data_IF_905078396666
#
_entry.id   IF_905078396666
#
_cell.length_a   1.000
_cell.length_b   1.000
_cell.length_c   1.000
_cell.angle_alpha   90.00
_cell.angle_beta   90.00
_cell.angle_gamma   90.00
#
_symmetry.space_group_name_H-M   'P 1'
#
loop_
_entity.id
_entity.type
_entity.pdbx_description
1 polymer ?
#
# COMPACT_ATOMS: atom_id res chain seq x y z
N UNK A 1 -56.02 30.46 6.55
CA UNK A 1 -55.65 29.37 7.22
C UNK A 1 -54.52 29.79 7.85
N UNK A 2 -54.39 29.21 9.01
CA UNK A 2 -53.53 29.47 10.07
C UNK A 2 -51.92 28.94 9.40
N UNK A 3 -51.10 30.11 9.71
CA UNK A 3 -49.57 29.89 9.21
C UNK A 3 -49.21 29.13 10.76
N UNK A 4 -49.64 27.84 10.98
CA UNK A 4 -48.75 27.13 11.87
C UNK A 4 -47.50 27.06 12.05
N UNK A 5 -47.00 27.62 13.38
CA UNK A 5 -45.36 27.54 13.33
C UNK A 5 -44.53 26.37 13.19
N UNK A 6 -44.18 25.82 12.05
CA UNK A 6 -43.61 24.92 11.67
C UNK A 6 -42.30 24.24 12.50
N UNK A 7 -41.99 25.26 13.21
CA UNK A 7 -40.56 24.88 13.97
C UNK A 7 -40.90 24.03 15.83
N UNK A 8 -42.41 24.54 15.85
CA UNK A 8 -42.86 23.68 16.69
C UNK A 8 -42.81 22.35 17.10
N UNK A 9 -42.62 21.77 15.56
CA UNK A 9 -43.24 20.59 14.90
C UNK A 9 -41.83 19.56 15.46
N UNK A 10 -40.68 20.06 15.38
CA UNK A 10 -39.51 19.44 15.80
C UNK A 10 -39.40 18.80 17.45
N UNK A 11 -39.04 17.50 17.18
CA UNK A 11 -38.70 16.80 18.74
C UNK A 11 -37.62 17.40 19.28
N UNK A 12 -37.75 17.49 20.69
CA UNK A 12 -36.78 17.71 21.91
C UNK A 12 -35.80 16.60 21.49
N UNK A 13 -34.43 17.24 22.00
CA UNK A 13 -33.09 16.30 21.86
C UNK A 13 -33.59 15.43 23.14
N UNK A 14 -33.74 15.56 24.15
CA UNK A 14 -34.18 14.75 25.18
C UNK A 14 -35.60 13.45 24.44
N UNK A 15 -36.44 13.80 24.16
CA UNK A 15 -37.49 12.83 23.25
C UNK A 15 -36.66 11.44 22.67
N UNK A 16 -35.68 12.35 21.63
CA UNK A 16 -35.05 11.43 21.00
C UNK A 16 -34.30 10.99 21.90
N UNK A 17 -33.60 11.12 22.36
CA UNK A 17 -32.80 10.32 23.10
C UNK A 17 -33.43 9.19 24.10
N UNK A 18 -34.72 9.19 24.29
CA UNK A 18 -35.54 8.53 24.90
C UNK A 18 -36.05 7.61 24.04
N UNK A 19 -36.27 7.07 22.57
CA UNK A 19 -36.53 6.40 21.81
C UNK A 19 -35.58 4.79 21.75
N UNK A 20 -36.20 4.19 21.37
CA UNK A 20 -35.58 2.84 22.11
C UNK A 20 -34.61 2.44 20.88
N UNK A 21 -34.68 3.06 19.52
CA UNK A 21 -34.11 2.72 18.81
C UNK A 21 -32.08 3.65 18.78
N UNK A 22 -32.45 4.95 19.38
CA UNK A 22 -31.54 5.26 19.60
C UNK A 22 -30.59 5.05 21.02
N UNK A 23 -31.63 4.58 21.93
CA UNK A 23 -31.14 4.17 23.78
C UNK A 23 -29.90 2.99 23.53
N UNK A 24 -30.57 2.02 21.71
CA UNK A 24 -29.86 0.73 21.22
C UNK A 24 -28.37 1.07 20.29
N UNK A 25 -28.66 2.54 20.16
CA UNK A 25 -27.29 2.87 19.06
C UNK A 25 -26.69 2.98 20.19
N UNK A 26 -26.70 3.81 21.32
CA UNK A 26 -25.71 4.39 22.37
C UNK A 26 -25.24 3.25 22.88
N UNK A 27 -25.91 1.92 23.07
CA UNK A 27 -24.55 1.25 23.38
C UNK A 27 -23.39 0.65 22.39
N UNK A 28 -23.32 0.89 21.36
CA UNK A 28 -21.90 0.85 20.77
C UNK A 28 -21.53 1.95 19.76
N UNK A 29 -22.48 3.18 19.80
CA UNK A 29 -21.56 4.16 19.63
C UNK A 29 -21.51 5.12 20.84
N UNK A 30 -20.50 5.76 21.15
CA UNK A 30 -20.24 6.80 22.30
C UNK A 30 -21.71 7.98 22.14
N UNK A 31 -22.09 7.98 23.77
CA UNK A 31 -23.24 8.83 23.26
C UNK A 31 -23.02 10.15 22.44
N UNK A 32 -21.82 10.99 22.64
CA UNK A 32 -21.85 12.26 22.44
C UNK A 32 -21.33 12.62 20.78
N UNK A 33 -21.43 11.36 20.27
CA UNK A 33 -21.58 10.95 18.62
C UNK A 33 -22.70 11.07 17.88
N UNK A 34 -23.83 10.33 19.30
CA UNK A 34 -24.69 10.27 18.86
C UNK A 34 -26.29 11.76 18.92
N UNK A 35 -25.58 12.32 19.94
CA UNK A 35 -26.08 13.85 20.64
C UNK A 35 -26.05 14.25 19.17
N UNK A 36 -24.75 14.43 18.71
CA UNK A 36 -23.77 16.10 17.83
C UNK A 36 -24.72 15.34 16.92
N UNK A 37 -25.15 14.23 16.42
CA UNK A 37 -25.76 13.96 15.20
C UNK A 37 -27.35 14.31 15.47
N UNK A 38 -27.97 13.78 16.15
CA UNK A 38 -29.31 14.32 16.45
C UNK A 38 -29.33 16.12 16.42
N UNK A 39 -28.29 16.66 16.97
CA UNK A 39 -27.89 18.37 17.07
C UNK A 39 -27.95 18.34 15.61
N UNK A 40 -27.21 18.23 14.55
CA UNK A 40 -27.02 17.91 12.99
C UNK A 40 -28.51 17.44 12.20
N UNK A 41 -28.91 16.72 12.54
CA UNK A 41 -30.25 16.61 11.88
C UNK A 41 -31.13 17.57 12.09
N UNK A 42 -31.55 17.92 13.38
CA UNK A 42 -32.42 18.47 13.89
C UNK A 42 -32.28 20.13 13.38
N UNK A 43 -30.66 20.49 13.22
CA UNK A 43 -30.44 21.85 13.02
C UNK A 43 -30.76 22.00 11.28
N UNK A 44 -30.48 20.42 10.62
CA UNK A 44 -31.26 20.48 8.96
C UNK A 44 -32.34 21.00 9.05
N UNK A 45 -33.05 20.31 9.53
CA UNK A 45 -34.35 20.45 9.56
C UNK A 45 -34.97 22.02 9.45
N UNK A 46 -33.84 22.91 10.79
CA UNK A 46 -34.53 23.56 11.28
C UNK A 46 -34.15 24.92 10.27
N UNK A 47 -32.81 24.65 9.67
CA UNK A 47 -32.52 25.22 8.48
C UNK A 47 -33.54 25.53 7.21
N UNK A 48 -33.85 24.34 7.07
CA UNK A 48 -35.05 24.09 5.90
C UNK A 48 -35.93 24.61 6.11
N UNK A 49 -36.90 25.25 7.75
CA UNK A 49 -38.05 25.80 7.57
C UNK A 49 -37.64 27.45 7.64
N UNK A 50 -36.17 27.57 8.20
CA UNK A 50 -35.81 28.98 8.00
C UNK A 50 -36.17 29.23 6.86
N UNK A 51 -35.71 29.04 5.57
CA UNK A 51 -35.36 29.60 4.14
C UNK A 51 -36.40 29.74 3.58
N UNK A 52 -37.47 28.76 4.04
CA UNK A 52 -39.06 29.05 3.40
C UNK A 52 -39.19 27.92 2.35
N UNK A 53 -38.16 27.08 2.24
CA UNK A 53 -38.55 26.00 1.36
C UNK A 53 -38.96 24.43 1.62
N UNK A 54 -39.80 24.68 2.76
CA UNK A 54 -40.75 23.44 2.95
C UNK A 54 -42.00 23.72 3.44
N UNK A 55 -42.53 22.70 2.82
CA UNK A 55 -44.44 22.60 3.55
C UNK A 55 -44.03 22.24 4.84
N UNK A 56 -45.70 22.20 5.61
CA UNK A 56 -45.56 21.14 6.46
C UNK A 56 -45.83 19.58 6.44
N UNK A 57 -46.15 19.25 5.10
CA UNK A 57 -46.35 18.17 5.02
C UNK A 57 -44.40 17.28 5.21
N UNK A 58 -43.91 18.13 4.08
CA UNK A 58 -42.22 17.65 3.63
C UNK A 58 -41.76 18.01 5.38
N UNK A 59 -42.00 18.81 6.45
CA UNK A 59 -41.86 18.91 7.54
C UNK A 59 -41.84 17.44 8.16
N UNK A 60 -42.91 17.06 8.30
CA UNK A 60 -43.57 15.92 9.14
C UNK A 60 -42.81 14.54 8.67
N UNK A 61 -42.51 14.49 6.98
CA UNK A 61 -41.57 13.29 6.27
C UNK A 61 -40.46 13.39 7.16
N UNK A 62 -39.80 14.41 6.69
CA UNK A 62 -38.49 14.53 7.48
C UNK A 62 -38.37 14.26 8.98
N UNK A 63 -39.24 14.36 9.80
CA UNK A 63 -39.25 13.90 11.36
C UNK A 63 -39.47 12.54 11.43
N UNK A 64 -40.76 11.51 10.26
CA UNK A 64 -40.80 10.60 10.28
C UNK A 64 -39.44 10.21 9.81
N UNK A 65 -38.72 10.13 9.07
CA UNK A 65 -37.31 9.85 8.95
C UNK A 65 -35.78 10.32 9.38
N UNK A 66 -36.50 10.89 10.76
CA UNK A 66 -35.41 11.74 11.73
C UNK A 66 -34.85 10.44 12.54
N UNK A 67 -35.16 8.96 12.80
CA UNK A 67 -34.85 8.18 13.72
C UNK A 67 -33.53 7.84 13.24
N UNK A 68 -33.83 7.36 11.32
CA UNK A 68 -33.13 6.58 10.41
C UNK A 68 -32.18 7.23 9.79
N UNK A 69 -32.38 8.77 9.63
CA UNK A 69 -31.36 10.11 9.38
C UNK A 69 -30.05 10.14 10.35
N UNK A 70 -30.81 10.23 11.76
CA UNK A 70 -29.46 9.89 12.87
C UNK A 70 -28.94 8.48 13.36
N UNK A 71 -29.21 8.05 13.10
CA UNK A 71 -28.62 6.50 13.10
C UNK A 71 -27.55 6.04 12.20
N UNK A 72 -27.94 6.72 10.92
CA UNK A 72 -27.28 6.74 9.58
C UNK A 72 -25.66 7.82 10.19
N UNK A 73 -26.46 9.12 10.65
CA UNK A 73 -25.50 9.90 10.29
C UNK A 73 -24.38 9.96 11.71
N UNK A 74 -24.73 9.33 12.72
CA UNK A 74 -24.23 8.94 13.98
C UNK A 74 -23.20 7.04 13.72
N UNK A 75 -23.44 6.47 12.82
CA UNK A 75 -22.64 5.31 12.41
C UNK A 75 -21.76 5.68 11.40
N UNK A 76 -21.95 6.70 10.58
CA UNK A 76 -20.91 7.60 9.64
C UNK A 76 -19.83 8.49 10.53
N UNK A 77 -20.42 8.99 11.52
CA UNK A 77 -19.61 9.81 12.24
C UNK A 77 -18.83 8.92 13.03
N UNK A 78 -19.49 7.77 13.56
CA UNK A 78 -18.58 6.86 14.55
C UNK A 78 -17.71 5.59 13.06
N UNK A 79 -17.72 5.75 12.36
CA UNK A 79 -17.27 5.00 11.66
C UNK A 79 -15.75 5.01 11.30
N UNK A 80 -14.94 3.72 10.91
CA UNK A 80 -12.78 4.71 11.24
C UNK A 80 -13.15 5.28 9.84
N UNK A 81 -12.41 5.96 9.58
CA UNK A 81 -11.72 6.97 8.05
C UNK A 81 -10.86 6.24 7.26
N UNK A 82 -9.74 4.98 7.85
CA UNK A 82 -9.04 4.16 7.54
C UNK A 82 -10.32 2.78 7.71
N UNK A 83 -10.44 2.15 6.86
CA UNK A 83 -11.46 1.23 6.26
C UNK A 83 -11.13 -0.07 5.36
N UNK A 84 -11.09 -1.01 5.56
CA UNK A 84 -10.99 -2.31 4.17
C UNK A 84 -11.89 -1.70 3.19
N UNK A 85 -11.05 -2.12 2.21
CA UNK A 85 -11.39 -2.03 1.19
C UNK A 85 -11.59 -3.49 0.17
N UNK A 86 -12.13 -3.80 -0.87
CA UNK A 86 -11.92 -5.10 -1.75
C UNK A 86 -11.35 -3.95 -3.07
N UNK A 87 -9.80 -4.63 -3.14
CA UNK A 87 -9.21 -4.14 -4.30
C UNK A 87 -9.64 -4.88 -5.69
N UNK A 88 -10.41 -4.76 -6.71
CA UNK A 88 -10.73 -5.30 -8.05
C UNK A 88 -10.11 -4.99 -9.08
N UNK A 89 -9.04 -3.94 -8.59
CA UNK A 89 -8.35 -2.86 -9.93
C UNK A 89 -7.42 -3.75 -10.42
N UNK A 90 -6.90 -5.03 -10.34
CA UNK A 90 -5.62 -5.81 -10.73
C UNK A 90 -4.72 -5.00 -10.46
N UNK A 91 -4.58 -4.44 -9.66
CA UNK A 91 -2.81 -3.50 -9.44
C UNK A 91 -2.77 -4.59 -8.20
N UNK A 92 -1.53 -5.13 -7.95
CA UNK A 92 -1.14 -5.73 -7.22
C UNK A 92 -0.24 -4.87 -5.64
N UNK A 93 0.50 -4.30 -5.79
CA UNK A 93 1.16 -3.56 -5.04
C UNK A 93 0.59 -2.09 -5.39
N UNK A 94 -0.59 -1.88 -5.04
CA UNK A 94 -1.23 -0.38 -5.51
C UNK A 94 -1.06 0.35 -3.64
N UNK A 95 -0.71 1.38 -4.12
CA UNK A 95 0.16 2.35 -3.34
C UNK A 95 -1.13 2.71 -2.56
N UNK A 96 -2.49 3.43 -3.45
CA UNK A 96 -3.39 4.36 -3.01
C UNK A 96 -3.89 3.54 -1.59
N UNK A 97 -3.95 1.86 -1.89
CA UNK A 97 -4.47 0.88 -1.10
C UNK A 97 -3.98 0.19 -0.36
N UNK A 98 -2.91 0.40 0.03
CA UNK A 98 -1.75 0.18 1.24
C UNK A 98 -0.53 -0.80 0.71
N UNK A 99 -0.65 -0.99 -0.67
CA UNK A 99 0.34 -2.11 -0.96
C UNK A 99 0.50 -3.68 -0.54
N UNK A 100 1.40 -4.17 0.22
CA UNK A 100 1.60 -5.87 0.20
C UNK A 100 1.06 -5.67 1.81
N UNK A 101 0.05 -6.98 1.09
CA UNK A 101 -1.34 -7.75 2.28
C UNK A 101 -0.32 -8.46 3.73
N UNK A 102 -0.62 -8.22 4.48
CA UNK A 102 -0.17 -9.24 5.64
C UNK A 102 -0.45 -10.37 5.90
N UNK A 103 -0.63 -11.89 6.03
CA UNK A 103 -1.24 -12.81 6.24
C UNK A 103 -2.01 -13.00 7.86
N UNK A 104 -2.67 -14.32 7.74
CA UNK A 104 -2.96 -13.70 9.21
C UNK A 104 -2.23 -14.92 10.31
N UNK A 105 -1.60 -15.94 9.65
CA UNK A 105 -0.49 -16.15 10.41
C UNK A 105 0.83 -15.11 11.25
N UNK A 106 0.72 -14.32 10.03
CA UNK A 106 1.76 -12.75 10.59
C UNK A 106 1.31 -12.13 11.58
N UNK A 107 -0.21 -11.69 11.30
CA UNK A 107 -1.25 -11.58 11.86
C UNK A 107 -1.35 -11.21 13.70
N UNK A 108 -1.17 -13.17 13.67
CA UNK A 108 -1.23 -13.88 15.08
C UNK A 108 0.08 -13.61 15.88
N UNK A 109 1.53 -13.43 14.67
CA UNK A 109 2.73 -12.86 15.65
C UNK A 109 2.66 -12.16 16.45
N UNK A 110 1.66 -10.79 15.02
CA UNK A 110 1.47 -9.65 15.62
C UNK A 110 0.63 -9.33 16.99
N UNK A 111 -0.15 -10.28 16.72
CA UNK A 111 -1.32 -10.21 18.13
C UNK A 111 -0.22 -10.55 19.18
N UNK A 112 0.11 -11.17 19.28
CA UNK A 112 0.34 -11.94 20.46
C UNK A 112 2.22 -10.78 20.87
N UNK A 113 3.07 -10.63 19.70
CA UNK A 113 3.73 -9.29 20.06
C UNK A 113 3.06 -8.31 21.15
N UNK A 114 2.35 -8.05 20.22
CA UNK A 114 1.24 -6.27 20.64
C UNK A 114 0.94 -6.52 22.48
N UNK A 115 0.46 -7.40 22.44
CA UNK A 115 -0.92 -8.13 22.85
C UNK A 115 -0.17 -8.03 24.81
N UNK A 116 1.48 -8.69 24.65
CA UNK A 116 1.91 -8.67 26.11
C UNK A 116 3.44 -7.91 25.71
N UNK A 117 4.05 -8.41 26.91
CA UNK A 117 5.56 -8.19 26.98
C UNK A 117 6.43 -9.16 26.54
N UNK A 118 7.43 -8.31 26.00
CA UNK A 118 8.32 -9.14 24.96
C UNK A 118 10.00 -8.96 25.33
N UNK A 119 10.36 -10.05 24.11
CA UNK A 119 12.40 -9.33 24.65
C UNK A 119 12.80 -8.61 23.75
N UNK A 120 11.87 -7.56 23.23
CA UNK A 120 12.16 -6.89 21.87
C UNK A 120 13.51 -6.02 21.90
N UNK A 121 13.73 -5.31 23.16
CA UNK A 121 15.13 -4.89 23.81
C UNK A 121 16.19 -5.58 24.65
N UNK A 122 15.73 -7.02 24.94
CA UNK A 122 16.28 -8.07 25.99
C UNK A 122 17.16 -9.30 25.95
N UNK A 123 18.00 -9.40 25.90
CA UNK A 123 18.93 -10.45 25.89
C UNK A 123 18.38 -11.86 26.71
N UNK A 124 17.92 -12.49 26.39
CA UNK A 124 17.48 -13.58 27.05
C UNK A 124 18.63 -14.25 27.95
N UNK A 125 19.50 -14.52 27.07
CA UNK A 125 20.77 -15.43 27.18
C UNK A 125 21.21 -14.70 28.39
N UNK A 126 21.25 -13.38 28.64
CA UNK A 126 22.60 -12.55 28.77
C UNK A 126 21.92 -11.88 29.96
N UNK A 127 20.29 -11.92 29.90
CA UNK A 127 19.61 -11.39 31.12
C UNK A 127 19.87 -10.05 31.03
N UNK A 128 20.04 -9.39 30.06
CA UNK A 128 20.34 -7.82 29.81
C UNK A 128 19.63 -7.00 28.87
N UNK A 129 19.84 -5.87 28.51
CA UNK A 129 19.55 -4.88 27.43
C UNK A 129 20.16 -5.31 26.29
N UNK A 130 19.10 -5.60 25.35
CA UNK A 130 19.84 -6.00 23.90
C UNK A 130 19.73 -5.21 22.79
N UNK A 131 19.69 -5.47 21.68
CA UNK A 131 19.54 -4.64 20.60
C UNK A 131 18.35 -5.27 19.74
N UNK A 132 17.42 -4.24 19.74
CA UNK A 132 16.30 -5.00 18.32
C UNK A 132 16.80 -5.06 17.38
N UNK A 133 17.60 -4.47 17.04
CA UNK A 133 18.22 -5.29 15.60
C UNK A 133 18.29 -6.54 15.17
N UNK A 134 18.68 -7.12 16.17
CA UNK A 134 19.95 -8.35 16.15
C UNK A 134 18.53 -9.20 15.99
N UNK A 135 17.13 -9.40 16.25
CA UNK A 135 15.93 -10.10 15.68
C UNK A 135 15.83 -10.45 13.98
N UNK A 136 16.11 -9.44 13.90
CA UNK A 136 16.50 -10.35 11.98
C UNK A 136 17.78 -10.30 11.29
N UNK A 137 18.62 -9.32 11.75
CA UNK A 137 20.00 -9.67 11.24
C UNK A 137 20.47 -10.76 11.00
N UNK A 138 20.10 -12.05 11.42
CA UNK A 138 20.55 -13.40 11.64
C UNK A 138 20.02 -13.90 9.90
N UNK A 139 18.56 -13.65 10.01
CA UNK A 139 17.60 -14.13 8.93
C UNK A 139 17.69 -13.11 7.44
N UNK A 140 17.61 -12.11 7.86
CA UNK A 140 18.33 -11.04 6.57
C UNK A 140 19.14 -11.47 6.20
N UNK A 141 19.94 -12.29 6.78
CA UNK A 141 21.78 -12.61 5.89
C UNK A 141 21.70 -13.58 5.54
N UNK A 142 20.95 -14.95 6.30
CA UNK A 142 21.20 -15.65 5.42
C UNK A 142 20.21 -16.07 4.15
N UNK A 143 18.91 -15.25 4.39
CA UNK A 143 18.64 -15.38 2.91
C UNK A 143 19.25 -14.39 2.12
N UNK A 144 19.65 -13.20 2.16
CA UNK A 144 20.68 -12.48 1.23
C UNK A 144 21.65 -12.62 0.76
N UNK A 145 22.68 -13.34 1.63
CA UNK A 145 24.50 -13.60 1.82
C UNK A 145 25.16 -12.43 2.02
N UNK A 146 23.84 -11.49 2.87
CA UNK A 146 25.15 -10.11 3.48
C UNK A 146 25.60 -10.11 4.52
N UNK A 147 26.77 -9.55 4.90
CA UNK A 147 27.51 -9.80 6.12
C UNK A 147 26.84 -9.40 7.27
N UNK A 148 26.33 -8.48 6.86
CA UNK A 148 25.49 -7.75 8.42
C UNK A 148 24.03 -7.20 7.61
N UNK A 149 23.45 -6.93 8.59
CA UNK A 149 21.83 -6.26 8.49
C UNK A 149 21.41 -5.29 9.11
N UNK A 150 19.93 -4.79 9.04
CA UNK A 150 19.94 -3.64 9.81
C UNK A 150 18.25 -3.55 9.15
N UNK A 151 17.00 -3.19 10.34
CA UNK A 151 16.24 -2.69 10.00
C UNK A 151 15.68 -1.26 10.15
N UNK A 152 15.31 -0.09 9.39
CA UNK A 152 14.33 0.88 10.18
C UNK A 152 12.89 1.07 9.34
N UNK A 153 12.75 2.21 9.28
CA UNK A 153 11.20 2.54 9.44
C UNK A 153 10.52 2.39 7.57
N UNK A 154 11.48 2.94 6.82
CA UNK A 154 11.01 2.75 5.45
C UNK A 154 12.47 2.70 4.73
N UNK A 155 12.11 2.22 3.40
CA UNK A 155 13.23 2.61 2.15
C UNK A 155 14.47 4.03 2.11
N UNK A 156 13.16 5.13 2.41
CA UNK A 156 13.83 6.31 2.37
C UNK A 156 14.82 6.67 3.54
N UNK A 157 14.44 6.30 4.53
CA UNK A 157 15.46 6.29 5.63
C UNK A 157 16.22 5.76 5.97
N UNK A 158 16.31 4.04 5.08
CA UNK A 158 17.23 3.71 4.81
C UNK A 158 18.68 3.89 3.77
N UNK A 159 18.34 4.61 2.55
CA UNK A 159 18.88 5.53 2.03
C UNK A 159 19.71 6.43 2.77
N UNK A 160 18.58 7.46 3.45
CA UNK A 160 19.52 8.39 4.20
C UNK A 160 20.04 8.42 5.19
N UNK A 161 19.74 7.28 6.02
CA UNK A 161 20.98 6.81 6.84
C UNK A 161 22.21 6.07 6.58
N UNK A 162 21.90 5.54 5.28
CA UNK A 162 23.01 5.04 4.69
C UNK A 162 23.66 5.88 4.24
N UNK A 163 23.41 7.20 3.60
CA UNK A 163 24.42 8.17 2.93
C UNK A 163 24.65 9.34 4.27
N UNK A 164 24.13 9.86 5.00
CA UNK A 164 24.56 10.29 6.12
C UNK A 164 25.74 9.55 7.15
N UNK A 165 25.68 8.38 7.01
CA UNK A 165 26.78 7.40 7.54
C UNK A 165 28.21 7.49 6.78
N UNK A 166 27.94 7.00 5.42
CA UNK A 166 29.12 7.19 4.69
C UNK A 166 29.50 7.98 4.10
N UNK A 167 28.87 9.28 3.85
CA UNK A 167 29.36 10.47 3.01
C UNK A 167 28.87 11.68 3.80
N UNK A 168 29.00 12.01 4.94
CA UNK A 168 28.31 13.44 5.59
C UNK A 168 29.27 14.26 4.83
N UNK A 169 29.43 15.49 4.70
CA UNK A 169 29.66 16.16 4.35
C UNK A 169 30.89 16.23 2.77
N UNK A 170 30.62 15.36 2.15
CA UNK A 170 31.66 14.64 1.46
C UNK A 170 30.19 13.88 -0.16
N UNK A 171 31.70 14.38 -1.17
CA UNK A 171 30.34 13.61 -2.70
C UNK A 171 30.30 12.19 -3.02
N UNK A 172 28.83 11.99 -3.18
CA UNK A 172 28.31 11.15 -4.02
C UNK A 172 28.24 11.18 -5.10
N UNK A 173 28.52 10.27 -5.95
CA UNK A 173 28.26 10.27 -7.32
C UNK A 173 27.45 8.95 -8.34
N UNK A 174 26.44 9.89 -8.57
CA UNK A 174 24.87 8.92 -8.62
C UNK A 174 24.83 9.47 -10.50
N UNK A 175 24.39 8.31 -11.31
CA UNK A 175 23.32 8.95 -12.90
C UNK A 175 22.64 9.98 -12.09
N UNK A 176 22.38 10.82 -13.49
CA UNK A 176 21.37 11.51 -13.51
C UNK A 176 20.50 11.25 -14.02
N UNK A 177 20.06 10.21 -14.69
CA UNK A 177 19.52 8.90 -15.28
C UNK A 177 18.37 8.48 -14.00
N UNK A 178 18.73 8.79 -12.64
CA UNK A 178 19.09 7.84 -11.92
C UNK A 178 18.39 8.75 -10.49
N UNK A 179 18.12 9.50 -10.92
CA UNK A 179 17.70 10.54 -10.23
C UNK A 179 16.04 11.13 -9.70
N UNK A 180 15.31 9.96 -9.21
CA UNK A 180 13.74 9.57 -9.26
C UNK A 180 13.27 10.40 -8.45
N UNK A 181 12.44 10.37 -8.32
CA UNK A 181 10.82 10.47 -7.94
C UNK A 181 9.76 9.74 -7.91
N UNK A 182 9.96 9.20 -6.76
CA UNK A 182 8.63 7.68 -6.09
C UNK A 182 7.62 8.32 -5.29
N UNK A 183 6.01 8.12 -5.82
CA UNK A 183 5.17 8.59 -4.84
C UNK A 183 4.92 9.67 -5.36
N UNK A 184 5.08 11.24 -4.69
CA UNK A 184 4.62 12.29 -4.26
C UNK A 184 5.38 13.34 -3.46
N UNK A 185 6.78 12.42 -2.74
CA UNK A 185 7.50 13.09 -1.74
C UNK A 185 8.83 12.44 -1.42
N UNK A 186 8.97 11.51 -2.00
CA UNK A 186 10.20 11.41 -2.22
C UNK A 186 11.14 11.22 -3.24
N UNK A 187 11.96 12.49 -3.50
CA UNK A 187 13.16 12.61 -4.40
C UNK A 187 14.03 12.21 -3.94
N UNK A 188 15.07 11.94 -4.52
CA UNK A 188 16.88 11.26 -4.63
C UNK A 188 17.45 12.23 -4.05
N UNK A 189 17.46 13.35 -4.90
CA UNK A 189 17.76 14.60 -4.43
C UNK A 189 18.17 15.27 -3.35
N UNK A 190 16.95 15.49 -2.68
CA UNK A 190 16.08 15.65 -1.52
C UNK A 190 16.52 15.08 -0.75
N UNK A 191 16.93 13.53 -0.41
CA UNK A 191 17.09 12.65 0.29
C UNK A 191 18.94 12.66 0.62
N UNK A 192 19.75 12.44 -0.44
CA UNK A 192 21.32 13.25 -0.67
C UNK A 192 21.35 14.44 0.08
N UNK A 193 20.80 15.20 -0.23
CA UNK A 193 20.92 17.34 0.73
C UNK A 193 20.77 16.47 2.10
N UNK A 194 19.71 16.39 2.72
CA UNK A 194 19.09 16.01 3.75
C UNK A 194 20.14 15.18 4.78
N UNK A 195 20.56 14.11 3.91
CA UNK A 195 21.83 13.10 4.46
C UNK A 195 22.76 14.13 5.01
N UNK A 196 23.25 15.18 4.18
CA UNK A 196 24.25 15.53 4.79
C UNK A 196 25.47 15.29 3.27
N UNK A 197 25.36 14.40 2.31
CA UNK A 197 25.94 13.93 1.12
C UNK A 197 25.98 15.38 -0.10
N UNK A 198 26.84 15.38 -0.67
CA UNK A 198 26.68 16.21 -1.64
C UNK A 198 26.61 15.94 -3.29
N UNK A 199 25.60 16.06 -3.32
CA UNK A 199 25.63 15.32 -4.70
C UNK A 199 25.76 15.51 -6.35
N UNK A 200 26.84 14.73 -6.45
CA UNK A 200 27.70 14.86 -7.56
C UNK A 200 27.20 14.06 -8.67
N UNK A 201 25.78 15.28 -9.87
CA UNK A 201 25.26 14.10 -10.70
C UNK A 201 25.72 14.25 -12.16
N UNK A 202 26.18 12.71 -12.62
CA UNK A 202 27.05 12.31 -13.48
C UNK A 202 26.30 11.79 -15.23
N UNK A 203 26.80 11.72 -16.13
CA UNK A 203 26.57 11.64 -17.59
C UNK A 203 24.69 12.39 -18.08
N UNK A 204 23.84 11.80 -18.60
CA UNK A 204 22.98 12.95 -18.65
C UNK A 204 21.70 11.51 -18.56
N UNK A 205 19.81 12.06 -18.68
CA UNK A 205 19.07 11.71 -18.16
C UNK A 205 18.53 10.27 -19.12
N UNK A 206 19.48 10.12 -20.12
CA UNK A 206 19.06 8.65 -20.85
C UNK A 206 20.26 7.96 -21.18
N UNK A 207 21.56 8.84 -21.08
CA UNK A 207 22.76 7.88 -21.26
C UNK A 207 23.61 8.14 -20.12
N UNK A 208 24.57 7.13 -19.43
CA UNK A 208 25.31 7.44 -19.00
C UNK A 208 26.75 6.29 -18.97
N UNK A 209 27.49 6.71 -18.83
CA UNK A 209 28.68 5.68 -19.32
C UNK A 209 29.43 5.26 -17.81
N UNK A 210 30.39 4.53 -17.80
CA UNK A 210 31.42 4.20 -17.01
C UNK A 210 32.34 5.33 -16.27
N UNK A 211 33.20 5.84 -18.06
CA UNK A 211 33.78 7.18 -17.65
C UNK A 211 32.74 8.44 -17.23
N UNK A 212 31.43 8.65 -16.96
CA UNK A 212 30.80 9.53 -16.76
C UNK A 212 31.30 9.86 -15.04
N UNK A 213 30.95 8.31 -14.77
CA UNK A 213 31.77 8.17 -13.14
C UNK A 213 33.06 8.27 -12.30
N UNK A 214 34.23 7.86 -13.48
CA UNK A 214 35.45 7.40 -13.22
C UNK A 214 35.81 9.25 -13.51
N UNK A 215 35.51 9.95 -14.41
CA UNK A 215 35.70 11.50 -14.21
C UNK A 215 35.45 12.50 -12.95
N UNK A 216 34.16 11.85 -12.50
CA UNK A 216 33.84 12.73 -11.01
C UNK A 216 34.84 12.18 -9.82
N UNK A 217 35.18 11.58 -9.99
CA UNK A 217 36.21 11.19 -9.18
C UNK A 217 37.09 11.51 -8.34
N UNK A 218 37.18 12.35 -7.42
CA UNK A 218 38.29 12.99 -6.70
C UNK A 218 38.09 12.93 -5.10
N UNK A 219 39.67 13.23 -4.18
CA UNK A 219 39.70 13.08 -2.96
C UNK A 219 38.15 13.30 -2.01
N UNK A 220 36.91 14.60 -2.73
CA UNK A 220 36.20 14.40 -1.54
C UNK A 220 34.87 13.16 -2.35
N UNK A 221 35.05 12.69 -2.97
CA UNK A 221 34.32 11.16 -3.37
C UNK A 221 34.58 10.37 -2.24
N UNK A 222 33.02 10.19 -1.57
CA UNK A 222 32.98 9.22 -0.68
C UNK A 222 32.33 7.71 -0.77
N UNK A 223 32.05 7.69 -1.85
CA UNK A 223 30.54 6.71 -2.51
C UNK A 223 30.16 6.75 -3.94
N UNK A 224 30.07 5.82 -4.22
CA UNK A 224 29.41 5.75 -5.52
C UNK A 224 28.02 5.17 -5.30
N UNK A 225 26.90 5.93 -6.17
CA UNK A 225 25.60 5.56 -5.62
C UNK A 225 24.83 5.02 -7.06
N UNK A 226 24.13 3.69 -7.30
CA UNK A 226 22.91 3.19 -7.91
C UNK A 226 21.79 3.23 -7.30
N UNK A 227 20.92 4.22 -8.09
CA UNK A 227 19.56 4.17 -8.05
C UNK A 227 18.91 2.87 -8.46
N UNK A 228 17.91 1.62 -8.71
CA UNK A 228 17.04 1.21 -9.40
C UNK A 228 15.84 2.15 -9.30
N UNK A 229 15.23 2.61 -11.33
CA UNK A 229 14.32 2.97 -11.60
C UNK A 229 13.11 2.15 -11.69
N UNK A 230 12.76 1.73 -10.23
CA UNK A 230 11.69 0.84 -9.99
C UNK A 230 10.51 1.05 -10.28
N UNK A 231 9.56 2.70 -10.62
CA UNK A 231 8.83 3.38 -10.67
C UNK A 231 8.29 3.80 -12.31
N UNK A 232 9.91 3.93 -13.25
CA UNK A 232 9.70 4.29 -15.00
C UNK A 232 10.61 3.71 -15.57
N UNK A 233 10.02 3.64 -16.80
CA UNK A 233 11.59 3.12 -17.66
C UNK A 233 11.74 4.26 -18.72
N UNK A 234 12.97 4.35 -19.62
CA UNK A 234 13.22 5.36 -20.35
C UNK A 234 13.41 4.47 -21.31
N UNK A 235 12.34 4.84 -22.43
CA UNK A 235 12.60 4.18 -23.82
C UNK A 235 13.51 4.71 -25.11
N UNK A 236 13.90 4.34 -25.77
CA UNK A 236 14.64 4.70 -27.07
C UNK A 236 16.05 4.58 -27.08
N UNK A 237 16.83 5.45 -27.15
CA UNK A 237 18.24 5.80 -27.22
C UNK A 237 19.14 6.05 -25.84
N UNK A 238 18.83 4.90 -24.88
CA UNK A 238 19.34 5.04 -23.71
C UNK A 238 20.49 3.72 -23.09
N UNK A 239 21.46 4.35 -22.10
CA UNK A 239 22.30 3.64 -22.00
C UNK A 239 22.94 3.70 -20.02
N UNK A 240 22.84 2.70 -19.75
CA UNK A 240 23.23 2.39 -18.47
C UNK A 240 24.53 1.94 -17.76
N UNK A 241 25.18 2.28 -16.33
CA UNK A 241 26.02 1.61 -15.67
C UNK A 241 25.42 0.35 -14.96
N UNK A 242 25.48 -0.42 -15.00
CA UNK A 242 25.51 -1.64 -14.40
C UNK A 242 26.32 -1.54 -12.86
N UNK A 243 26.11 -2.42 -12.19
CA UNK A 243 26.90 -3.22 -10.55
C UNK A 243 28.20 -3.35 -10.85
N UNK A 244 27.94 -4.03 -11.89
CA UNK A 244 29.29 -5.10 -12.19
C UNK A 244 30.60 -4.18 -12.73
N UNK A 245 30.11 -3.16 -13.50
CA UNK A 245 30.92 -2.32 -14.20
C UNK A 245 31.20 -1.04 -12.99
N UNK A 246 30.19 -0.72 -12.30
CA UNK A 246 30.94 0.45 -10.84
C UNK A 246 31.75 -0.37 -10.28
N UNK A 247 31.46 -1.87 -10.17
CA UNK A 247 32.73 -2.48 -8.90
C UNK A 247 34.00 -2.43 -9.64
N UNK A 248 34.28 -1.76 -10.46
CA UNK A 248 35.93 -1.81 -11.28
C UNK A 248 35.99 -0.39 -10.61
N UNK A 249 35.63 0.28 -10.49
CA UNK A 249 35.53 1.75 -10.23
C UNK A 249 36.02 1.53 -8.84
N UNK A 250 34.86 1.07 -8.04
CA UNK A 250 35.31 0.87 -6.34
C UNK A 250 36.54 0.55 -5.94
N UNK A 251 36.71 -0.72 -6.40
CA UNK A 251 38.18 -1.71 -6.81
C UNK A 251 39.20 -0.86 -6.70
N UNK A 252 39.22 0.03 -8.18
CA UNK A 252 40.37 1.04 -8.37
C UNK A 252 40.61 1.93 -7.75
N UNK A 253 39.31 3.05 -6.97
CA UNK A 253 39.45 3.74 -6.03
C UNK A 253 39.40 3.60 -4.59
N UNK A 254 38.99 2.34 -4.34
CA UNK A 254 38.82 2.09 -3.03
C UNK A 254 37.44 2.91 -2.31
N UNK A 255 36.63 2.74 -3.22
CA UNK A 255 35.42 3.98 -2.66
C UNK A 255 33.86 2.49 -2.42
N UNK A 256 33.40 2.98 -1.54
CA UNK A 256 32.19 1.76 -1.19
C UNK A 256 31.03 2.15 -2.44
N UNK A 257 29.94 1.24 -2.38
CA UNK A 257 29.24 1.14 -3.58
C UNK A 257 27.84 0.83 -3.17
N UNK A 258 27.04 1.59 -2.59
CA UNK A 258 25.44 1.58 -2.02
C UNK A 258 24.56 1.66 -3.52
N UNK A 259 24.12 0.48 -3.58
CA UNK A 259 22.73 0.16 -4.76
C UNK A 259 20.91 0.67 -3.66
N UNK A 260 20.81 1.53 -4.28
CA UNK A 260 19.12 1.38 -3.68
C UNK A 260 18.35 0.61 -4.37
N UNK A 261 18.35 -0.51 -4.47
CA UNK A 261 17.19 -1.16 -5.16
C UNK A 261 15.82 -1.50 -5.23
N UNK A 262 15.26 -0.30 -3.92
CA UNK A 262 13.92 0.00 -4.13
C UNK A 262 12.53 -1.15 -3.36
N UNK A 263 12.81 -2.08 -4.65
CA UNK A 263 12.06 -3.07 -4.95
C UNK A 263 11.68 -4.07 -4.38
N UNK A 264 13.11 -4.87 -3.41
CA UNK A 264 13.29 -5.62 -2.24
C UNK A 264 12.88 -6.88 -2.96
N UNK A 265 13.20 -7.15 -4.07
CA UNK A 265 12.85 -8.88 -4.79
C UNK A 265 13.92 -9.66 -3.73
N UNK A 266 13.47 -11.21 -3.29
CA UNK A 266 14.00 -11.76 -3.28
C UNK A 266 14.19 -13.20 -3.73
N UNK A 267 13.76 -13.31 -4.92
CA UNK A 267 13.02 -14.26 -5.60
C UNK A 267 13.17 -13.83 -7.18
N UNK A 268 13.75 -14.74 -7.91
CA UNK A 268 13.55 -14.64 -9.26
C UNK A 268 12.50 -14.79 -9.83
N UNK A 269 11.36 -13.58 -10.21
CA UNK A 269 10.37 -13.88 -10.84
C UNK A 269 9.89 -13.83 -11.85
N UNK A 270 11.04 -14.02 -12.91
CA UNK A 270 11.12 -14.68 -14.30
C UNK A 270 11.02 -15.96 -14.70
N UNK A 271 10.79 -16.72 -13.46
CA UNK A 271 10.62 -18.48 -13.00
C UNK A 271 8.94 -18.51 -13.51
N UNK A 272 8.49 -17.53 -12.94
CA UNK A 272 6.73 -17.15 -13.23
C UNK A 272 5.98 -16.14 -13.96
N UNK A 273 7.02 -16.01 -15.18
CA UNK A 273 6.61 -15.34 -16.09
C UNK A 273 6.13 -13.71 -16.04
N UNK A 274 7.17 -13.17 -15.01
CA UNK A 274 7.25 -11.83 -14.74
C UNK A 274 8.41 -11.45 -15.48
N UNK A 275 8.72 -10.13 -15.58
CA UNK A 275 10.00 -9.72 -16.25
C UNK A 275 11.10 -9.66 -14.87
N UNK A 276 11.81 -10.05 -15.92
CA UNK A 276 13.40 -9.74 -14.39
C UNK A 276 14.13 -8.55 -14.10
N UNK A 277 13.79 -8.88 -12.53
CA UNK A 277 14.21 -7.66 -11.67
C UNK A 277 14.98 -7.53 -10.35
N UNK A 278 15.98 -7.28 -10.55
CA UNK A 278 17.58 -7.64 -9.57
C UNK A 278 17.31 -8.26 -8.44
N UNK A 279 17.39 -9.04 -8.52
CA UNK A 279 17.41 -9.82 -6.32
C UNK A 279 18.32 -8.40 -6.11
N UNK A 280 17.97 -8.67 -4.45
CA UNK A 280 18.88 -8.28 -3.39
C UNK A 280 20.53 -9.15 -3.58
N UNK A 281 20.19 -10.53 -3.69
CA UNK A 281 21.03 -11.31 -3.81
C UNK A 281 22.11 -11.39 -4.96
N UNK A 282 21.43 -11.02 -6.07
CA UNK A 282 22.08 -10.21 -7.28
C UNK A 282 23.12 -9.22 -6.94
N UNK A 283 22.90 -8.06 -6.63
CA UNK A 283 23.56 -7.13 -6.22
C UNK A 283 24.70 -6.90 -5.26
N UNK A 284 24.65 -7.86 -4.32
CA UNK A 284 25.52 -8.10 -3.33
C UNK A 284 26.48 -9.29 -3.79
N UNK A 285 26.24 -10.03 -4.63
CA UNK A 285 26.93 -11.04 -6.10
C UNK A 285 27.83 -9.99 -7.06
N UNK A 286 27.14 -9.17 -7.31
CA UNK A 286 27.76 -8.05 -8.07
C UNK A 286 29.16 -7.13 -7.66
N UNK A 287 28.73 -7.24 -5.85
CA UNK A 287 30.12 -6.42 -5.15
C UNK A 287 29.94 -5.18 -4.65
N UNK A 288 27.87 -4.83 -4.73
CA UNK A 288 27.56 -3.79 -3.43
C UNK A 288 27.94 -3.98 -2.48
N UNK A 289 28.41 -2.89 -1.89
CA UNK A 289 28.52 -2.99 -0.39
C UNK A 289 27.13 -2.30 1.01
N UNK A 290 26.67 -1.89 -0.18
CA UNK A 290 25.01 -1.86 0.98
C UNK A 290 24.18 -1.61 -0.11
N UNK A 291 23.30 -2.67 0.05
CA UNK A 291 21.92 -2.82 -0.79
C UNK A 291 20.82 -2.09 0.01
N UNK A 292 20.49 -1.52 0.06
CA UNK A 292 18.97 -0.78 0.72
C UNK A 292 17.66 -1.07 -0.43
N UNK A 293 16.31 -1.56 0.27
CA UNK A 293 15.12 -1.85 -0.31
C UNK A 293 13.92 -2.13 0.98
N UNK A 294 12.96 -1.88 0.06
CA UNK A 294 11.30 -2.00 0.80
C UNK A 294 10.84 -3.32 0.98
N UNK A 295 10.65 -3.39 2.45
CA UNK A 295 9.61 -4.41 2.83
C UNK A 295 8.49 -4.36 2.30
N UNK A 296 7.77 -3.73 1.96
CA UNK A 296 6.00 -3.79 1.67
C UNK A 296 6.04 -3.17 -0.01
N UNK A 297 7.01 -3.89 -0.69
CA UNK A 297 7.11 -4.03 -2.14
C UNK A 297 6.97 -5.46 -3.06
N UNK A 298 7.89 -5.88 -3.57
CA UNK A 298 7.64 -7.29 -3.53
C UNK A 298 8.42 -8.35 -2.65
N UNK A 299 8.63 -7.41 -1.50
CA UNK A 299 9.14 -8.56 -0.55
C UNK A 299 7.48 -9.00 -0.02
N UNK A 300 6.69 -8.27 -0.08
CA UNK A 300 5.44 -8.73 0.17
C UNK A 300 5.11 -8.48 1.67
N UNK A 301 6.11 -7.79 2.87
CA UNK A 301 6.08 -7.57 4.05
C UNK A 301 5.29 -6.39 4.71
N UNK A 302 5.12 -5.92 5.64
CA UNK A 302 5.15 -4.74 6.36
C UNK A 302 5.97 -3.60 5.90
N UNK A 303 5.80 -2.19 6.14
CA UNK A 303 6.79 -1.39 5.46
C UNK A 303 7.67 -1.32 6.62
N UNK A 304 8.99 -1.10 5.48
CA UNK A 304 10.15 -1.85 6.79
C UNK A 304 11.50 -0.72 5.60
N UNK A 305 12.37 -0.44 6.09
CA UNK A 305 13.29 -0.20 4.92
C UNK A 305 14.88 -1.35 5.34
N UNK A 306 15.16 -1.95 4.21
CA UNK A 306 16.12 -2.98 4.78
C UNK A 306 17.20 -2.81 4.37
N UNK A 307 18.45 -2.34 5.31
CA UNK A 307 20.03 -2.50 4.81
C UNK A 307 20.92 -3.85 4.73
N UNK A 308 21.31 -4.19 3.86
CA UNK A 308 22.26 -5.18 3.71
C UNK A 308 23.58 -5.04 3.43
N UNK A 309 24.52 -6.02 3.54
CA UNK A 309 26.04 -5.85 2.77
C UNK A 309 27.02 -5.71 3.73
N UNK A 310 28.29 -4.97 3.85
CA UNK A 310 29.49 -5.16 4.72
C UNK A 310 28.60 -4.79 6.02
N UNK A 311 29.86 -5.20 6.68
CA UNK A 311 29.57 -4.98 8.51
C UNK A 311 29.96 -4.57 9.02
N UNK A 312 30.81 -3.66 8.08
CA UNK A 312 31.33 -2.40 9.22
C UNK A 312 30.70 -1.49 8.63
N UNK A 313 29.90 -1.17 7.42
CA UNK A 313 29.50 -0.14 7.45
C UNK A 313 27.57 -0.43 8.17
N UNK A 314 27.24 -1.50 7.84
CA UNK A 314 26.30 -2.24 9.31
C UNK A 314 26.20 -1.75 10.60
N UNK A 315 27.31 -1.55 11.58
CA UNK A 315 28.10 -1.27 12.47
C UNK A 315 28.21 0.40 12.89
N UNK A 316 28.84 0.67 11.53
CA UNK A 316 28.81 2.32 12.08
C UNK A 316 27.22 2.79 11.80
N UNK A 317 26.32 2.59 10.79
CA UNK A 317 24.79 3.03 10.78
C UNK A 317 24.00 2.71 12.23
N UNK A 318 23.99 1.16 12.65
CA UNK A 318 23.89 1.30 14.24
C UNK A 318 24.21 2.01 15.11
N UNK A 319 25.34 2.89 15.03
CA UNK A 319 25.64 3.50 16.03
C UNK A 319 25.48 5.41 15.52
N UNK A 320 25.08 5.43 14.13
CA UNK A 320 24.53 6.72 13.67
C UNK A 320 23.24 6.86 14.54
N UNK A 321 23.07 8.78 15.40
CA UNK A 321 22.09 8.98 15.92
C UNK A 321 20.72 9.18 14.99
N UNK A 322 20.91 8.96 13.93
CA UNK A 322 19.74 9.14 13.08
C UNK A 322 18.83 7.69 13.39
N UNK A 323 19.56 6.48 13.56
CA UNK A 323 18.91 5.34 13.71
C UNK A 323 18.07 5.01 14.64
N UNK A 324 18.33 6.15 15.61
CA UNK A 324 17.34 6.36 16.71
C UNK A 324 16.15 6.99 16.19
N UNK A 325 15.76 7.58 15.77
CA UNK A 325 14.85 8.37 14.90
C UNK A 325 14.40 7.64 13.57
N UNK A 326 14.91 6.81 12.87
CA UNK A 326 14.74 5.83 12.01
C UNK A 326 13.96 4.38 12.61
N UNK A 327 14.15 4.37 13.88
CA UNK A 327 14.23 2.96 14.56
C UNK A 327 12.41 2.42 14.56
N UNK A 328 12.91 1.31 13.72
CA UNK A 328 11.57 0.52 13.03
C UNK A 328 10.96 -0.11 14.83
N UNK A 329 9.81 0.05 14.64
CA UNK A 329 8.50 -0.47 15.68
C UNK A 329 8.57 -1.91 15.56
N UNK A 330 7.83 -2.48 16.63
CA UNK A 330 8.16 -3.69 17.25
C UNK A 330 6.61 -4.82 16.53
N UNK A 331 5.48 -3.82 15.82
CA UNK A 331 4.45 -4.94 14.71
C UNK A 331 5.54 -4.74 13.48
N UNK A 332 6.19 -4.12 13.06
CA UNK A 332 6.92 -4.28 12.01
C UNK A 332 8.01 -5.78 12.51
N UNK A 333 8.62 -5.34 13.28
CA UNK A 333 9.59 -6.27 13.55
C UNK A 333 8.68 -8.37 13.62
N UNK A 334 8.00 -8.06 14.24
CA UNK A 334 7.63 -9.15 14.62
C UNK A 334 6.35 -9.86 13.02
N UNK A 335 6.14 -8.84 12.25
CA UNK A 335 5.72 -9.53 11.11
C UNK A 335 6.66 -9.57 9.88
N UNK A 336 7.95 -8.90 10.09
CA UNK A 336 8.61 -9.43 9.27
C UNK A 336 9.52 -11.01 9.47
N UNK A 337 9.63 -10.82 10.72
CA UNK A 337 9.98 -11.99 10.96
C UNK A 337 9.77 -13.16 10.17
N UNK A 338 8.31 -13.35 10.31
CA UNK A 338 6.94 -14.06 9.90
C UNK A 338 7.26 -14.49 8.43
N UNK A 339 7.97 -13.06 7.87
CA UNK A 339 7.27 -12.82 6.39
C UNK A 339 9.09 -13.62 5.82
N UNK A 340 9.92 -13.09 6.05
CA UNK A 340 11.11 -13.50 6.05
C UNK A 340 11.28 -15.14 6.50
N UNK A 341 11.42 -15.53 7.26
CA UNK A 341 10.88 -17.22 7.35
C UNK A 341 10.28 -17.94 6.41
N UNK A 342 9.19 -17.39 5.65
CA UNK A 342 8.54 -18.15 3.85
C UNK A 342 9.54 -18.33 3.88
N UNK A 343 10.77 -16.50 3.38
CA UNK A 343 11.46 -17.10 2.04
C UNK A 343 12.64 -18.11 2.26
N UNK A 344 12.89 -18.90 3.37
CA UNK A 344 13.58 -19.73 3.23
C UNK A 344 13.09 -21.35 2.47
N UNK A 345 11.93 -20.98 1.93
CA UNK A 345 11.27 -21.94 0.88
C UNK A 345 10.78 -21.20 -0.05
N UNK A 346 11.25 -21.39 -0.96
CA UNK A 346 10.10 -20.21 -2.36
C UNK A 346 9.22 -21.02 -2.50
N UNK A 347 8.85 -21.82 -2.40
CA UNK A 347 7.61 -22.84 -2.72
C UNK A 347 6.47 -22.16 -1.46
N UNK A 348 7.08 -21.95 -0.10
CA UNK A 348 6.22 -21.62 0.98
C UNK A 348 6.16 -20.31 0.49
N UNK A 349 7.15 -19.20 0.15
CA UNK A 349 7.46 -17.78 0.14
C UNK A 349 6.03 -17.13 -0.97
N UNK A 350 5.97 -17.94 -2.49
CA UNK A 350 4.92 -17.50 -2.95
C UNK A 350 3.87 -18.40 -2.76
N UNK A 351 3.55 -19.35 -2.12
CA UNK A 351 1.86 -19.46 -1.44
C UNK A 351 1.28 -18.35 -0.55
N UNK A 352 2.33 -18.25 0.98
CA UNK A 352 2.04 -17.61 1.91
C UNK A 352 2.12 -16.44 2.09
N UNK A 353 2.91 -15.86 1.01
CA UNK A 353 3.13 -14.62 1.02
C UNK A 353 2.33 -13.70 -0.17
N UNK A 354 0.87 -13.36 0.47
CA UNK A 354 0.11 -13.14 -0.50
C UNK A 354 0.13 -12.00 -1.49
N UNK A 355 1.36 -10.91 -1.62
CA UNK A 355 1.79 -10.29 -2.47
C UNK A 355 2.42 -11.12 -3.81
N UNK A 356 2.92 -12.39 -3.14
CA UNK A 356 3.71 -13.35 -4.47
C UNK A 356 2.68 -14.48 -4.99
N UNK A 357 1.36 -14.53 -4.19
CA UNK A 357 1.03 -15.09 -4.46
C UNK A 357 -0.35 -14.95 -5.63
N UNK A 358 -0.48 -13.17 -5.77
CA UNK A 358 -1.51 -12.72 -6.30
C UNK A 358 -0.70 -12.72 -7.90
N UNK A 359 1.15 -12.40 -7.71
CA UNK A 359 1.60 -12.25 -8.60
C UNK A 359 2.03 -13.31 -9.78
N UNK A 360 2.18 -14.46 -8.72
CA UNK A 360 2.81 -16.11 -9.77
C UNK A 360 1.48 -16.89 -10.11
N UNK A 361 -0.27 -16.31 -9.25
CA UNK A 361 -1.11 -16.90 -9.70
C UNK A 361 -1.32 -17.74 -11.15
N UNK A 362 -1.12 -18.91 -11.53
CA UNK A 362 -1.51 -19.31 -12.96
C UNK A 362 -2.86 -18.77 -13.49
N UNK A 363 -2.88 -18.71 -14.77
CA UNK A 363 -3.79 -17.94 -15.17
C UNK A 363 -5.30 -18.98 -15.49
N UNK A 364 -5.14 -20.20 -15.73
CA UNK A 364 -6.08 -21.15 -15.11
C UNK A 364 -6.88 -20.97 -14.06
N UNK A 365 -5.74 -20.40 -13.01
CA UNK A 365 -6.57 -20.04 -11.30
C UNK A 365 -7.82 -19.02 -11.54
N UNK A 366 -7.21 -17.65 -12.19
CA UNK A 366 -7.58 -16.34 -11.93
C UNK A 366 -8.95 -17.49 -13.22
N UNK A 367 -8.76 -17.88 -14.21
CA UNK A 367 -9.95 -17.91 -15.14
C UNK A 367 -11.17 -18.64 -14.24
N UNK A 368 -10.84 -19.44 -13.14
CA UNK A 368 -11.63 -20.42 -12.43
C UNK A 368 -12.07 -19.70 -11.60
N UNK A 369 -11.32 -18.59 -10.74
CA UNK A 369 -12.43 -17.56 -9.73
C UNK A 369 -13.18 -16.58 -10.39
N UNK A 370 -12.83 -16.25 -12.23
CA UNK A 370 -14.00 -16.00 -12.93
C UNK A 370 -15.06 -16.36 -12.89
N UNK A 371 -15.47 -17.66 -13.19
CA UNK A 371 -16.05 -18.68 -13.55
C UNK A 371 -16.85 -18.58 -12.28
N UNK A 372 -16.10 -18.98 -10.93
CA UNK A 372 -17.20 -18.88 -10.15
C UNK A 372 -18.06 -17.56 -9.62
N UNK A 373 -16.86 -16.91 -9.27
CA UNK A 373 -17.42 -15.54 -9.34
C UNK A 373 -19.35 -14.94 -10.09
N UNK A 374 -18.72 -15.46 -11.48
CA UNK A 374 -19.94 -15.46 -12.72
C UNK A 374 -21.17 -15.81 -12.28
N UNK A 375 -20.70 -17.15 -11.75
CA UNK A 375 -21.97 -17.63 -11.27
C UNK A 375 -22.65 -17.38 -9.64
N UNK A 376 -22.26 -16.77 -9.22
CA UNK A 376 -22.31 -15.99 -7.96
C UNK A 376 -23.44 -15.15 -8.36
N UNK A 377 -23.04 -14.24 -8.96
CA UNK A 377 -23.62 -12.58 -9.11
C UNK A 377 -24.96 -13.01 -10.14
N UNK A 378 -24.65 -14.02 -11.15
CA UNK A 378 -25.54 -14.40 -12.12
C UNK A 378 -26.83 -14.93 -11.25
N UNK A 379 -26.77 -15.81 -10.52
CA UNK A 379 -27.57 -16.07 -9.47
C UNK A 379 -28.56 -15.17 -8.55
N UNK A 380 -27.71 -14.47 -8.00
CA UNK A 380 -28.08 -12.82 -7.20
C UNK A 380 -28.70 -11.83 -7.81
N UNK A 381 -28.03 -11.84 -9.04
CA UNK A 381 -28.53 -10.65 -9.82
C UNK A 381 -29.79 -11.01 -11.24
N UNK A 382 -30.45 -11.04 -10.98
CA UNK A 382 -31.39 -11.66 -12.55
C UNK A 382 -32.09 -9.81 -12.89
N UNK A 383 -31.38 -9.07 -13.58
CA UNK A 383 -31.46 -7.87 -14.02
C UNK A 383 -31.27 -7.61 -15.50
N UNK A 384 -32.18 -7.55 -16.18
CA UNK A 384 -31.91 -7.55 -18.02
C UNK A 384 -30.59 -6.25 -17.92
N UNK A 385 -31.10 -5.14 -17.32
CA UNK A 385 -29.71 -3.92 -17.38
C UNK A 385 -28.31 -4.15 -16.73
N UNK A 386 -28.35 -5.49 -16.33
CA UNK A 386 -26.63 -5.60 -15.86
C UNK A 386 -26.64 -6.73 -16.55
N UNK A 387 -25.27 -6.77 -17.27
CA UNK A 387 -24.76 -7.82 -18.18
C UNK A 387 -23.35 -8.01 -17.65
N UNK A 388 -23.14 -9.19 -17.82
CA UNK A 388 -21.93 -9.94 -16.91
C UNK A 388 -20.85 -11.11 -17.83
N UNK A 389 -20.09 -10.39 -18.13
CA UNK A 389 -18.96 -11.60 -18.88
C UNK A 389 -17.61 -11.59 -18.31
N UNK A 390 -16.82 -12.49 -18.96
CA UNK A 390 -15.74 -12.41 -18.56
C UNK A 390 -14.93 -12.42 -19.86
N UNK A 391 -13.75 -10.85 -19.31
CA UNK A 391 -12.94 -10.67 -20.66
C UNK A 391 -11.50 -10.94 -20.24
N UNK A 392 -11.31 -11.51 -21.28
CA UNK A 392 -9.45 -10.99 -20.89
C UNK A 392 -8.76 -9.73 -20.94
N UNK A 393 -8.04 -9.55 -19.71
CA UNK A 393 -7.33 -8.60 -19.19
C UNK A 393 -6.66 -8.60 -19.03
N UNK A 394 -5.35 -7.29 -18.76
CA UNK A 394 -4.19 -7.39 -17.88
C UNK A 394 -4.00 -6.74 -16.24
N UNK A 395 -3.49 -7.39 -15.56
CA UNK A 395 -3.09 -6.85 -13.72
C UNK A 395 -1.79 -6.18 -14.30
N UNK A 396 -1.40 -5.77 -13.20
CA UNK A 396 -0.28 -4.78 -13.23
C UNK A 396 0.61 -5.21 -11.64
N UNK A 397 1.61 -5.36 -11.71
CA UNK A 397 2.77 -5.55 -10.63
C UNK A 397 2.17 -4.31 -9.63
N UNK A 398 2.48 -3.14 -10.39
CA UNK A 398 2.44 -1.92 -9.43
C UNK A 398 3.11 -0.89 -9.91
N UNK A 399 3.23 0.54 -10.13
CA UNK A 399 3.61 1.20 -10.51
C UNK A 399 4.82 1.79 -9.41
N UNK A 400 5.21 1.05 -8.28
CA UNK A 400 6.38 1.51 -7.75
C UNK A 400 7.59 0.02 -7.36
N UNK A 401 7.13 -0.46 -8.27
CA UNK A 401 8.32 -1.61 -8.71
C UNK A 401 8.12 -2.28 -10.12
N UNK A 402 7.16 -2.57 -11.23
CA UNK A 402 7.54 -3.20 -12.40
C UNK A 402 6.13 -2.10 -13.30
N UNK A 403 7.03 -1.15 -13.37
CA UNK A 403 5.46 -0.11 -13.80
C UNK A 403 4.92 -0.08 -15.30
N UNK A 404 5.93 -1.13 -15.89
CA UNK A 404 5.61 -1.81 -17.50
C UNK A 404 5.21 -3.02 -17.42
N UNK A 405 4.94 -3.78 -16.52
CA UNK A 405 4.86 -4.93 -16.84
C UNK A 405 3.53 -5.41 -16.90
N UNK A 406 2.70 -6.56 -17.55
CA UNK A 406 1.68 -6.36 -17.63
C UNK A 406 1.34 -8.17 -17.47
N UNK A 407 0.44 -8.73 -16.67
CA UNK A 407 0.46 -9.54 -16.13
C UNK A 407 -0.90 -10.21 -16.93
N UNK A 408 -1.00 -11.15 -18.00
CA UNK A 408 -2.45 -11.56 -18.33
C UNK A 408 -3.26 -12.26 -17.10
N UNK A 409 -4.73 -11.94 -17.82
CA UNK A 409 -5.38 -12.11 -16.44
C UNK A 409 -6.55 -12.05 -16.77
N UNK A 410 -8.06 -12.61 -16.04
CA UNK A 410 -9.20 -12.43 -16.33
C UNK A 410 -10.06 -11.82 -15.49
N UNK A 411 -10.87 -10.81 -16.32
CA UNK A 411 -11.91 -10.10 -15.43
C UNK A 411 -13.04 -10.32 -15.46
N UNK A 412 -14.42 -10.11 -14.63
CA UNK A 412 -15.59 -9.77 -14.76
C UNK A 412 -15.83 -8.38 -15.37
N UNK A 413 -16.29 -8.25 -16.81
CA UNK A 413 -16.88 -6.88 -17.38
C UNK A 413 -18.28 -6.89 -16.96
N UNK A 414 -18.47 -6.08 -16.51
CA UNK A 414 -20.44 -5.70 -16.18
C UNK A 414 -20.41 -4.16 -17.45
N UNK A 415 -21.59 -4.52 -18.10
CA UNK A 415 -22.33 -3.33 -18.54
C UNK A 415 -23.33 -3.35 -18.34
N UNK A 416 -23.39 -1.57 -18.44
CA UNK A 416 -25.40 -1.48 -17.82
C UNK A 416 -26.39 -1.04 -18.84
N UNK A 417 -27.47 -1.28 -19.35
CA UNK A 417 -27.94 -0.92 -20.22
C UNK A 417 -29.28 0.26 -19.54
N UNK A 418 -28.89 1.59 -20.33
CA UNK A 418 -30.01 2.63 -20.46
C UNK A 418 -29.66 2.97 -18.32
N UNK A 419 -28.25 3.13 -17.90
CA UNK A 419 -27.96 3.33 -15.92
C UNK A 419 -26.49 3.65 -16.58
N UNK A 420 -26.19 4.82 -15.52
CA UNK A 420 -24.77 5.41 -15.67
C UNK A 420 -24.17 4.34 -14.98
N UNK A 421 -23.28 3.79 -16.05
CA UNK A 421 -21.62 3.09 -15.31
C UNK A 421 -21.06 3.97 -14.36
N UNK A 422 -20.84 5.07 -14.55
CA UNK A 422 -19.78 5.99 -13.71
C UNK A 422 -20.52 6.02 -12.13
N UNK A 423 -22.02 6.02 -12.09
CA UNK A 423 -22.58 6.51 -10.87
C UNK A 423 -22.74 5.09 -10.06
N UNK A 424 -22.99 3.82 -11.07
CA UNK A 424 -22.70 2.54 -10.07
C UNK A 424 -21.40 2.34 -10.16
N UNK A 425 -20.41 3.22 -10.32
CA UNK A 425 -18.67 2.76 -9.95
C UNK A 425 -18.74 3.63 -8.69
N UNK A 426 -19.06 4.90 -8.88
CA UNK A 426 -19.47 5.87 -7.74
C UNK A 426 -19.85 4.92 -6.33
N UNK A 427 -21.12 4.63 -6.45
CA UNK A 427 -22.11 3.55 -5.57
C UNK A 427 -20.98 2.32 -4.86
N UNK A 428 -20.34 1.48 -5.82
CA UNK A 428 -19.65 0.61 -5.47
C UNK A 428 -18.67 1.40 -3.93
N UNK A 429 -17.71 2.32 -4.57
CA UNK A 429 -17.23 3.22 -3.48
C UNK A 429 -18.03 3.45 -2.33
N UNK A 430 -19.03 3.91 -2.21
CA UNK A 430 -19.91 4.13 -1.15
C UNK A 430 -20.33 2.73 -0.25
N UNK A 431 -20.43 1.56 -0.91
CA UNK A 431 -20.99 0.19 -0.20
C UNK A 431 -19.96 0.36 1.11
N UNK A 432 -20.78 -0.65 2.16
CA UNK A 432 -20.37 -1.21 3.47
C UNK A 432 -18.53 -1.21 3.15
N UNK A 433 -18.52 -2.31 2.65
CA UNK A 433 -16.85 -2.48 2.08
C UNK A 433 -16.66 -1.83 0.69
N UNK A 434 -15.94 -0.84 0.39
CA UNK A 434 -16.07 -0.16 -0.88
C UNK A 434 -14.97 -0.89 -1.75
N UNK A 435 -15.73 -1.66 -3.50
CA UNK A 435 -15.00 -2.12 -4.16
C UNK A 435 -14.56 -1.34 -5.14
N UNK A 436 -13.27 -0.90 -5.13
CA UNK A 436 -12.45 -0.52 -5.97
C UNK A 436 -12.28 -1.49 -7.01
N UNK A 437 -12.44 -0.56 -8.88
CA UNK A 437 -12.82 -1.33 -9.56
C UNK A 437 -12.18 0.06 -10.59
N UNK A 438 -12.18 -0.78 -12.19
CA UNK A 438 -11.66 -0.14 -13.44
C UNK A 438 -12.57 0.34 -14.31
N UNK A 439 -12.99 1.69 -14.31
CA UNK A 439 -13.69 2.11 -15.70
C UNK A 439 -12.89 2.29 -16.52
N UNK A 440 -13.75 1.44 -17.69
CA UNK A 440 -12.69 1.59 -18.92
C UNK A 440 -14.22 1.52 -20.15
N UNK A 441 -13.86 2.12 -21.59
CA UNK A 441 -14.90 2.27 -22.18
C UNK A 441 -16.31 1.81 -22.53
N UNK A 442 -16.78 2.82 -20.96
CA UNK A 442 -18.39 2.37 -20.17
C UNK A 442 -18.21 1.24 -19.44
N UNK A 443 -17.44 0.30 -19.26
CA UNK A 443 -18.04 -1.07 -18.55
C UNK A 443 -16.78 -1.18 -17.36
N UNK A 444 -16.73 -1.61 -16.34
CA UNK A 444 -16.50 -1.95 -15.06
C UNK A 444 -15.99 -3.18 -14.89
N UNK A 445 -14.61 -3.10 -14.44
CA UNK A 445 -13.81 -4.26 -14.94
C UNK A 445 -13.36 -5.22 -13.18
N UNK A 446 -13.41 -5.60 -13.11
CA UNK A 446 -13.18 -6.51 -11.68
C UNK A 446 -12.01 -7.79 -12.17
N UNK A 447 -11.03 -7.28 -11.91
CA UNK A 447 -9.88 -8.08 -11.87
C UNK A 447 -9.94 -8.93 -10.92
N UNK A 448 -9.97 -10.30 -11.46
CA UNK A 448 -9.72 -11.69 -10.34
C UNK A 448 -8.41 -11.83 -9.77
N UNK A 449 -6.97 -11.03 -10.30
CA UNK A 449 -5.92 -11.36 -9.56
C UNK A 449 -5.88 -11.02 -8.09
N UNK A 450 -6.45 -9.97 -7.73
CA UNK A 450 -6.66 -9.17 -6.71
C UNK A 450 -7.57 -9.10 -5.47
N UNK A 451 -9.15 -10.00 -6.65
CA UNK A 451 -9.75 -10.38 -5.53
C UNK A 451 -10.28 -11.85 -5.08
N UNK A 452 -10.30 -11.61 -3.41
CA UNK A 452 -9.98 -13.16 -2.83
C UNK A 452 -11.29 -13.39 -3.16
N UNK A 453 -11.02 -15.43 -2.80
CA UNK A 453 -12.29 -16.00 -2.79
C UNK A 453 -13.71 -15.41 -2.28
N UNK A 454 -12.66 -15.42 -0.70
CA UNK A 454 -13.43 -15.07 1.13
C UNK A 454 -14.52 -13.49 0.53
N UNK A 455 -13.83 -13.36 -0.67
CA UNK A 455 -14.35 -11.62 -0.89
C UNK A 455 -15.23 -11.95 -2.26
N UNK A 456 -16.70 -12.76 -2.55
CA UNK A 456 -16.88 -12.79 -3.71
C UNK A 456 -18.28 -13.10 -2.94
N UNK A 457 -18.73 -12.93 -1.84
CA UNK A 457 -20.02 -12.69 -1.02
C UNK A 457 -20.35 -11.13 -0.69
N UNK A 458 -19.01 -10.09 -0.55
CA UNK A 458 -18.82 -8.77 -0.66
C UNK A 458 -19.12 -8.05 -1.79
N UNK A 459 -18.35 -8.60 -2.73
CA UNK A 459 -18.57 -8.19 -4.44
C UNK A 459 -19.71 -8.31 -5.20
N UNK A 460 -20.28 -9.59 -4.93
CA UNK A 460 -22.26 -10.00 -5.30
C UNK A 460 -22.71 -8.96 -4.31
N UNK A 461 -22.67 -8.35 -3.02
CA UNK A 461 -24.05 -7.89 -2.21
C UNK A 461 -23.58 -6.23 -2.71
N UNK A 462 -21.82 -6.28 -3.28
CA UNK A 462 -21.77 -4.26 -3.47
C UNK A 462 -22.29 -4.10 -4.83
N UNK A 463 -22.35 -5.23 -6.09
CA UNK A 463 -23.00 -4.91 -6.86
C UNK A 463 -24.46 -4.55 -7.28
N UNK A 464 -25.44 -5.66 -6.16
CA UNK A 464 -25.92 -5.52 -6.08
C UNK A 464 -26.66 -4.12 -4.90
N UNK A 465 -26.07 -3.72 -4.13
CA UNK A 465 -26.58 -2.45 -3.94
C UNK A 465 -26.22 -1.08 -4.99
N UNK A 466 -25.03 -1.05 -5.69
CA UNK A 466 -24.96 -0.64 -6.48
C UNK A 466 -26.04 0.02 -7.61
N UNK A 467 -26.03 -1.60 -8.13
CA UNK A 467 -27.47 -1.49 -9.63
C UNK A 467 -28.78 -1.40 -8.71
N UNK A 468 -29.27 -1.19 -7.24
CA UNK A 468 -30.53 -0.84 -6.61
C UNK A 468 -30.40 0.60 -6.84
N UNK A 469 -29.23 1.64 -6.16
CA UNK A 469 -28.97 2.83 -6.07
C UNK A 469 -28.84 3.64 -7.33
N UNK A 470 -28.06 2.99 -8.50
CA UNK A 470 -28.32 3.39 -9.78
C UNK A 470 -29.82 3.77 -10.14
N UNK A 471 -30.50 2.80 -10.08
CA UNK A 471 -31.99 2.80 -10.36
C UNK A 471 -32.60 3.31 -9.95
N UNK A 472 -32.65 3.84 -8.10
CA UNK A 472 -33.34 4.78 -7.61
C UNK A 472 -33.08 6.41 -8.27
N UNK A 473 -31.85 6.65 -8.68
CA UNK A 473 -31.62 8.27 -9.16
C UNK A 473 -32.57 8.43 -10.71
N UNK A 474 -33.09 7.09 -11.41
CA UNK A 474 -33.70 7.28 -12.28
C UNK A 474 -35.08 7.33 -12.51
N UNK A 475 -35.36 7.24 -10.92
CA UNK A 475 -36.99 7.96 -10.36
C UNK A 475 -36.94 9.01 -10.13
#
# INVERSE_FOLDING_TARGET
MNNRNLFTLIPKVDELLDKENIKKLMEFIPRKIVLDSIRLEIDQIREKIKKGNITEEEVLESINSLEGSIEKTARDKNAYKLRRVVNATGVVIHTNLGRSLINMKTMDSISEIASNYSNLEYDLDRGARGSRYSHLEEIVCEITGGEGAMVVNNNAAAVMLALSTMAKDKEVIVSRGELIEIGGSFRIPDVMEQSGAKLVAVGTTNKTHLRDYERAINEETAALLKVHTSNYRILGFTSSVDSEELFQLKEKYNLPLIEDLGSGVLIDLSKYGIEYEPTVQDSLNKGVDIVTFSGDKLLGGPQAGIIVGKKEYIEEMKRNPLTRAFRVDKFTIAALEVTLRYYLDENIATREIPTLNMLTMPLEEIKNKALKLKRRINRRIKDNSFLVDIEDSFSEVGGGSLPLEKLASKSIAISLKDLSTQEFENNLREYTIPIITRLYKDKIYLDLRTVREDEFNIVVEGLEYALKKVKEYKQ
#
